data_IF_498573170910
#
_entry.id   IF_498573170910
#
_cell.length_a   1.000
_cell.length_b   1.000
_cell.length_c   1.000
_cell.angle_alpha   90.00
_cell.angle_beta   90.00
_cell.angle_gamma   90.00
#
_symmetry.space_group_name_H-M   'P 1'
#
loop_
_entity.id
_entity.type
_entity.pdbx_description
1 polymer ?
#
# COMPACT_ATOMS: atom_id res chain seq x y z
N UNK A 1 -3.32 -19.42 8.65
CA UNK A 1 -2.91 -17.78 8.28
C UNK A 1 -1.57 -17.21 7.54
N UNK A 2 -1.61 -17.04 6.06
CA UNK A 2 -2.30 -17.16 4.98
C UNK A 2 -2.01 -17.46 4.25
N UNK A 3 -2.16 -18.26 3.41
CA UNK A 3 -1.94 -18.55 1.80
C UNK A 3 -3.32 -17.91 0.54
N UNK A 4 -3.76 -17.13 0.67
CA UNK A 4 -5.00 -15.94 0.08
C UNK A 4 -4.42 -15.76 -0.66
N UNK A 5 -2.55 -14.89 -0.92
CA UNK A 5 -2.40 -14.80 -2.36
C UNK A 5 -1.41 -15.16 -3.17
N UNK A 6 -1.37 -16.96 -3.18
CA UNK A 6 -0.36 -17.66 -3.96
C UNK A 6 -0.95 -18.46 -5.72
N UNK A 7 -2.44 -17.61 -5.33
CA UNK A 7 -2.27 -17.80 -7.20
C UNK A 7 -2.65 -16.88 -7.82
N UNK A 8 -1.20 -16.36 -8.84
CA UNK A 8 -1.59 -15.47 -9.72
C UNK A 8 -2.85 -15.32 -10.58
N UNK A 9 -3.78 -16.51 -10.54
CA UNK A 9 -4.86 -16.96 -12.03
C UNK A 9 -5.80 -16.35 -10.72
N UNK A 10 -5.80 -16.42 -9.99
CA UNK A 10 -7.31 -15.62 -8.53
C UNK A 10 -7.01 -14.10 -8.60
N UNK A 11 -5.47 -13.75 -8.57
CA UNK A 11 -5.33 -12.59 -8.68
C UNK A 11 -5.62 -11.64 -9.84
N UNK A 12 -5.55 -12.18 -11.43
CA UNK A 12 -6.12 -11.81 -12.28
C UNK A 12 -7.33 -11.77 -12.34
N UNK A 13 -7.81 -12.71 -12.25
CA UNK A 13 -9.54 -12.66 -12.10
C UNK A 13 -10.38 -11.76 -11.45
N UNK A 14 -9.53 -11.46 -10.09
CA UNK A 14 -10.51 -10.26 -9.50
C UNK A 14 -10.05 -8.77 -10.23
N UNK A 15 -8.68 -8.75 -10.83
CA UNK A 15 -8.20 -7.40 -11.51
C UNK A 15 -9.28 -7.19 -12.60
N UNK A 16 -9.48 -8.49 -13.61
CA UNK A 16 -10.40 -8.50 -14.70
C UNK A 16 -11.36 -8.24 -14.23
N UNK A 17 -12.50 -8.38 -13.28
CA UNK A 17 -13.57 -8.43 -12.85
C UNK A 17 -13.58 -6.54 -12.37
N UNK A 18 -12.56 -5.98 -11.56
CA UNK A 18 -12.78 -4.28 -11.20
C UNK A 18 -12.23 -3.53 -13.02
N UNK A 19 -11.73 -4.04 -13.45
CA UNK A 19 -11.53 -3.26 -14.70
C UNK A 19 -13.06 -3.55 -15.88
N UNK A 20 -13.41 -4.18 -15.64
CA UNK A 20 -14.97 -4.69 -16.62
C UNK A 20 -16.20 -3.30 -15.58
N UNK A 21 -15.93 -3.36 -13.98
CA UNK A 21 -16.78 -2.37 -13.47
C UNK A 21 -16.54 -1.40 -13.67
N UNK A 22 -15.49 -0.57 -13.87
CA UNK A 22 -14.61 0.37 -13.97
C UNK A 22 -15.35 0.85 -15.53
N UNK A 23 -15.40 0.03 -16.35
CA UNK A 23 -15.34 0.55 -17.82
C UNK A 23 -16.92 0.42 -18.17
N UNK A 24 -18.15 -0.32 -17.54
CA UNK A 24 -19.30 -0.18 -17.39
C UNK A 24 -19.60 1.28 -16.71
N UNK A 25 -18.61 1.34 -15.38
CA UNK A 25 -19.37 2.75 -14.93
C UNK A 25 -18.60 4.22 -15.77
N UNK A 26 -17.59 3.86 -16.35
CA UNK A 26 -17.34 5.31 -17.61
C UNK A 26 -18.36 5.26 -18.48
N UNK A 27 -18.79 4.11 -19.27
CA UNK A 27 -20.01 4.14 -20.46
C UNK A 27 -21.14 4.23 -19.42
N UNK A 28 -21.55 4.41 -18.53
CA UNK A 28 -23.14 4.96 -17.94
C UNK A 28 -22.72 6.39 -17.42
N UNK A 29 -21.75 6.77 -17.24
CA UNK A 29 -21.17 8.89 -17.00
C UNK A 29 -20.74 9.44 -18.28
N UNK A 30 -20.28 8.99 -18.71
CA UNK A 30 -19.83 9.84 -20.10
C UNK A 30 -20.43 9.42 -21.19
N UNK A 31 -20.76 10.69 -22.16
CA UNK A 31 -21.48 10.97 -23.54
C UNK A 31 -21.26 9.96 -24.54
N UNK A 32 -19.77 9.44 -24.32
CA UNK A 32 -19.83 9.27 -25.29
C UNK A 32 -18.27 8.16 -25.38
N UNK A 33 -18.36 6.91 -25.79
CA UNK A 33 -17.09 6.02 -25.92
C UNK A 33 -15.81 6.92 -26.01
N UNK A 34 -15.30 7.42 -26.85
CA UNK A 34 -14.50 8.36 -26.81
C UNK A 34 -13.93 8.95 -26.01
N UNK A 35 -14.20 9.24 -25.10
CA UNK A 35 -14.15 10.04 -23.86
C UNK A 35 -13.78 8.80 -22.72
N UNK A 36 -14.76 8.30 -22.83
CA UNK A 36 -14.35 6.81 -22.05
C UNK A 36 -12.89 6.03 -22.27
N UNK A 37 -12.65 5.90 -23.39
CA UNK A 37 -11.52 5.47 -23.92
C UNK A 37 -10.35 6.69 -23.81
N UNK A 38 -9.89 7.45 -23.86
CA UNK A 38 -9.55 8.58 -23.33
C UNK A 38 -9.57 8.82 -21.93
N UNK A 39 -10.32 8.74 -21.13
CA UNK A 39 -10.07 8.40 -19.33
C UNK A 39 -8.97 7.33 -19.47
N UNK A 40 -9.72 6.17 -19.89
CA UNK A 40 -9.22 4.92 -19.72
C UNK A 40 -7.80 4.51 -20.34
N UNK A 41 -6.84 5.21 -20.71
CA UNK A 41 -5.71 5.70 -21.30
C UNK A 41 -5.08 6.56 -20.00
N UNK A 42 -5.76 7.41 -19.52
CA UNK A 42 -5.00 8.02 -18.67
C UNK A 42 -4.61 7.46 -17.55
N UNK A 43 -6.06 6.66 -17.17
CA UNK A 43 -5.91 6.04 -15.90
C UNK A 43 -4.46 5.33 -15.93
N UNK A 44 -4.54 4.21 -17.35
CA UNK A 44 -3.72 3.73 -17.42
C UNK A 44 -1.75 4.13 -16.87
N UNK A 45 -1.95 5.23 -17.93
CA UNK A 45 -0.36 5.90 -18.13
C UNK A 45 -1.05 6.61 -16.40
N UNK A 46 -0.89 6.91 -15.44
CA UNK A 46 -0.81 7.34 -13.86
C UNK A 46 -0.82 5.92 -13.49
N UNK A 47 -0.86 4.63 -13.65
CA UNK A 47 -0.96 3.51 -12.78
C UNK A 47 1.14 3.05 -13.57
N UNK A 48 1.06 3.42 -14.78
CA UNK A 48 2.53 3.24 -14.63
C UNK A 48 3.46 4.37 -14.03
N UNK A 49 3.02 5.52 -14.13
CA UNK A 49 3.83 6.98 -13.41
C UNK A 49 4.00 6.30 -11.97
N UNK A 50 2.92 6.15 -11.27
CA UNK A 50 3.00 5.44 -9.81
C UNK A 50 4.09 4.08 -9.96
N UNK A 51 3.72 3.19 -10.32
CA UNK A 51 4.83 2.39 -10.40
C UNK A 51 5.88 2.44 -10.64
N UNK A 52 6.30 3.47 -11.32
CA UNK A 52 8.01 3.85 -11.94
C UNK A 52 8.28 4.71 -10.06
N UNK A 53 7.16 5.39 -9.60
CA UNK A 53 7.70 6.39 -8.55
C UNK A 53 8.18 4.97 -7.10
N UNK A 54 7.17 4.47 -7.00
CA UNK A 54 7.44 3.03 -5.91
C UNK A 54 8.50 2.57 -5.85
N UNK A 55 8.83 2.50 -7.38
CA UNK A 55 10.43 1.92 -8.17
C UNK A 55 11.71 2.89 -7.70
N UNK A 56 11.69 4.26 -7.58
CA UNK A 56 12.30 4.86 -7.30
C UNK A 56 12.76 5.59 -5.72
N UNK A 57 11.11 5.37 -5.49
CA UNK A 57 11.47 5.72 -3.85
C UNK A 57 11.91 4.34 -2.80
N UNK A 58 11.63 2.83 -3.50
CA UNK A 58 12.35 1.44 -2.41
C UNK A 58 14.21 1.75 -3.09
N UNK A 59 13.98 2.29 -4.42
CA UNK A 59 15.47 2.32 -4.55
C UNK A 59 16.45 2.93 -3.91
N UNK A 60 15.75 4.34 -3.52
CA UNK A 60 16.08 5.65 -2.95
C UNK A 60 16.13 5.56 -1.17
N UNK A 61 15.39 4.56 -0.76
CA UNK A 61 15.45 3.70 0.82
C UNK A 61 16.70 2.75 0.66
N UNK A 62 16.70 2.06 -0.09
CA UNK A 62 17.84 1.34 -0.01
C UNK A 62 19.19 1.31 0.16
N UNK A 63 19.53 2.03 -0.65
CA UNK A 63 20.47 3.09 -0.51
C UNK A 63 21.01 4.71 0.07
N UNK A 64 19.63 4.40 0.89
CA UNK A 64 19.96 5.46 1.52
C UNK A 64 19.74 5.20 3.19
N UNK A 65 19.82 3.76 3.10
CA UNK A 65 19.58 3.24 4.76
C UNK A 65 20.43 4.00 6.10
N UNK A 66 21.27 3.82 5.67
CA UNK A 66 22.76 4.49 6.58
C UNK A 66 22.44 5.92 6.69
N UNK A 67 22.10 6.65 5.88
CA UNK A 67 21.66 7.73 6.17
C UNK A 67 20.19 8.09 7.29
N UNK A 68 19.12 6.97 7.11
CA UNK A 68 17.85 7.55 7.61
C UNK A 68 18.26 6.50 8.67
N UNK A 69 18.97 5.59 9.20
CA UNK A 69 19.50 5.32 10.55
C UNK A 69 19.91 6.39 11.06
N UNK A 70 21.13 6.89 10.86
CA UNK A 70 21.70 8.26 11.51
C UNK A 70 20.70 9.24 12.08
N UNK A 71 19.44 9.21 11.35
CA UNK A 71 18.09 10.28 11.12
C UNK A 71 17.41 10.16 12.23
N UNK A 72 17.23 8.62 12.83
CA UNK A 72 16.95 8.42 14.05
C UNK A 72 16.89 8.73 15.22
N UNK A 73 18.10 9.18 16.09
CA UNK A 73 18.20 9.47 17.06
C UNK A 73 17.51 11.31 16.78
N UNK A 74 17.72 11.79 15.71
CA UNK A 74 17.41 13.21 15.41
C UNK A 74 16.09 13.17 15.28
N UNK A 75 15.53 12.12 14.89
CA UNK A 75 13.99 12.50 14.83
C UNK A 75 13.36 12.10 16.30
N UNK A 76 13.82 11.16 17.56
CA UNK A 76 13.48 11.01 18.23
C UNK A 76 13.43 12.11 19.68
N UNK A 77 14.49 12.60 19.17
CA UNK A 77 14.66 14.15 19.92
C UNK A 77 13.90 15.45 19.42
N UNK A 78 13.23 15.20 18.62
CA UNK A 78 12.01 16.30 18.10
C UNK A 78 10.65 16.26 18.37
N UNK A 79 10.54 14.47 18.63
CA UNK A 79 9.35 14.20 19.97
C UNK A 79 9.73 13.20 20.81
N UNK A 80 10.28 14.00 22.03
CA UNK A 80 11.03 13.24 22.99
C UNK A 80 9.85 12.05 23.91
N UNK A 81 10.04 11.03 23.37
CA UNK A 81 9.37 9.83 23.76
C UNK A 81 9.68 9.81 25.59
N UNK A 82 8.42 10.53 26.30
CA UNK A 82 8.45 10.87 27.79
C UNK A 82 9.02 9.28 28.39
N UNK A 83 9.85 9.86 29.10
CA UNK A 83 10.31 8.25 29.76
C UNK A 83 9.58 7.88 31.00
N UNK A 84 8.82 6.97 29.85
CA UNK A 84 7.80 5.94 31.20
C UNK A 84 7.80 4.98 30.36
N UNK A 85 8.51 3.62 31.32
CA UNK A 85 8.60 2.43 31.30
C UNK A 85 9.41 1.25 29.89
N UNK A 86 10.70 1.51 29.80
CA UNK A 86 11.45 0.45 29.98
C UNK A 86 10.20 -1.24 29.27
N UNK A 87 10.31 -1.67 28.56
CA UNK A 87 11.44 -3.69 28.10
C UNK A 87 10.77 -4.21 29.15
N UNK A 88 9.36 -4.76 29.39
CA UNK A 88 8.86 -5.77 30.09
C UNK A 88 7.45 -6.66 29.80
N UNK A 89 6.55 -6.16 28.86
CA UNK A 89 5.45 -7.12 27.98
C UNK A 89 5.74 -7.92 27.06
N UNK A 90 6.44 -9.19 27.95
CA UNK A 90 6.03 -10.35 27.48
C UNK A 90 4.41 -10.30 26.90
N UNK A 91 4.21 -10.64 25.40
CA UNK A 91 2.82 -10.84 25.36
C UNK A 91 2.29 -12.10 25.98
N UNK A 92 1.88 -12.41 27.11
CA UNK A 92 1.36 -13.74 27.71
C UNK A 92 -0.14 -13.42 27.27
N UNK A 93 -0.39 -14.17 26.29
CA UNK A 93 -1.94 -14.21 26.04
C UNK A 93 -2.45 -14.29 27.28
N UNK A 94 -3.18 -13.74 27.85
CA UNK A 94 -4.28 -14.38 29.26
C UNK A 94 -5.45 -15.36 28.23
N UNK A 95 -4.98 -16.58 29.34
CA UNK A 95 -5.80 -17.55 29.59
C UNK A 95 -7.32 -17.31 30.02
N UNK A 96 -8.45 -17.10 29.19
CA UNK A 96 -9.72 -16.80 29.92
C UNK A 96 -9.95 -17.71 31.11
N UNK A 97 -10.56 -16.48 32.21
CA UNK A 97 -11.33 -17.41 32.95
C UNK A 97 -12.64 -15.86 33.08
N UNK A 98 -13.74 -16.71 32.81
CA UNK A 98 -14.62 -16.46 32.93
C UNK A 98 -15.68 -16.99 33.94
N UNK A 99 -17.22 -16.46 34.67
CA UNK A 99 -16.80 -16.79 36.25
C UNK A 99 -17.30 -18.11 36.36
#
# INVERSE_FOLDING_TARGET
MDSICDSPLSILIGQNIYVELLWKYLLSRLPDEKYAVAFFNRLVMFILFAQKIHLEVDDYIQNSKHEIEQMKPMMQSMWPKTDSDDDNNDVTIAQDVTP
#
